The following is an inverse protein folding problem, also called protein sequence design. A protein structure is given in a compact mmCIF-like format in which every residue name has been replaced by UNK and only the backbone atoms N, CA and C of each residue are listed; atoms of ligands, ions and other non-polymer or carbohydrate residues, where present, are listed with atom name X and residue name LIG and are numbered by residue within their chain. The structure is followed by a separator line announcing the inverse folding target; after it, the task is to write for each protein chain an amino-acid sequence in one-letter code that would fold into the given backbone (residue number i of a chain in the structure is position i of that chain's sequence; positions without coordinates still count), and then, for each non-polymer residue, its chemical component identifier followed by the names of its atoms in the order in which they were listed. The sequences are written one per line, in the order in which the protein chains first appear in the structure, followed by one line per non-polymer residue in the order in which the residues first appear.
data_IF_340272623867
#
_entry.id   IF_340272623867
#
_cell.length_a   1.000
_cell.length_b   1.000
_cell.length_c   1.000
_cell.angle_alpha   90.00
_cell.angle_beta   90.00
_cell.angle_gamma   90.00
#
_symmetry.space_group_name_H-M   'P 1'
#
loop_
_entity.id
_entity.type
_entity.pdbx_description
1 polymer ?
#
# COMPACT_ATOMS: atom_id res chain seq x y z
N UNK A 1 -11.50 2.58 -0.64
CA UNK A 1 -11.47 4.05 -0.69
C UNK A 1 -10.23 4.25 -0.90
N UNK A 2 -10.40 5.58 -1.44
CA UNK A 2 -9.05 5.86 -1.94
C UNK A 2 -8.40 6.72 -1.01
N UNK A 3 -6.95 7.52 -1.19
CA UNK A 3 -6.33 8.22 -0.42
C UNK A 3 -6.99 9.17 -0.38
N UNK A 4 -7.16 9.71 -1.98
CA UNK A 4 -8.46 11.43 -2.04
C UNK A 4 -9.64 11.41 -1.50
N UNK A 5 -10.06 10.31 -1.13
CA UNK A 5 -11.81 9.94 -0.66
C UNK A 5 -11.73 10.45 0.94
N UNK A 6 -10.24 9.65 1.61
CA UNK A 6 -10.00 9.63 3.10
C UNK A 6 -9.63 11.34 3.25
N UNK A 7 -8.66 11.63 2.54
CA UNK A 7 -8.48 13.23 3.28
C UNK A 7 -9.51 14.00 2.99
N UNK A 8 -10.39 14.02 1.56
CA UNK A 8 -11.75 14.55 1.82
C UNK A 8 -12.67 14.10 3.01
N UNK A 9 -12.51 13.19 3.28
CA UNK A 9 -13.53 12.83 4.25
C UNK A 9 -13.18 13.18 6.10
N UNK A 10 -11.79 13.45 6.02
CA UNK A 10 -11.37 14.09 6.61
C UNK A 10 -11.17 15.76 7.37
N UNK A 11 -11.62 16.17 6.78
CA UNK A 11 -11.89 17.53 6.05
C UNK A 11 -13.30 18.08 6.31
N UNK A 12 -14.41 17.35 6.73
CA UNK A 12 -15.84 17.63 7.18
C UNK A 12 -15.25 17.69 8.70
N UNK A 13 -15.59 19.12 9.14
CA UNK A 13 -15.55 20.02 10.62
C UNK A 13 -15.96 18.84 11.56
N UNK A 14 -17.04 18.49 10.80
CA UNK A 14 -18.54 17.94 11.58
C UNK A 14 -18.37 16.56 12.49
N UNK A 15 -17.18 15.95 11.75
CA UNK A 15 -16.50 14.89 12.51
C UNK A 15 -15.85 15.35 13.73
N UNK A 16 -15.93 14.10 14.36
CA UNK A 16 -14.66 14.59 15.81
C UNK A 16 -13.48 14.42 15.30
N UNK A 17 -12.31 15.29 16.11
CA UNK A 17 -11.20 15.31 15.97
C UNK A 17 -10.56 13.88 15.85
N UNK A 18 -11.13 13.09 16.53
CA UNK A 18 -10.33 12.00 16.62
C UNK A 18 -10.94 10.97 15.40
N UNK A 19 -12.20 10.88 14.93
CA UNK A 19 -12.58 10.37 13.57
C UNK A 19 -11.28 10.95 12.43
N UNK A 20 -11.54 11.98 12.65
CA UNK A 20 -10.51 12.79 11.22
C UNK A 20 -9.20 12.86 11.66
N UNK A 21 -8.55 12.07 12.71
CA UNK A 21 -6.86 11.98 12.66
C UNK A 21 -6.83 10.44 12.55
N UNK A 22 -8.18 9.59 12.98
CA UNK A 22 -7.63 8.07 12.02
C UNK A 22 -8.18 8.17 10.25
N UNK A 23 -8.61 9.40 9.82
CA UNK A 23 -9.14 9.18 8.66
C UNK A 23 -7.24 9.73 7.86
N UNK A 24 -6.89 10.42 8.43
CA UNK A 24 -5.95 11.36 8.08
C UNK A 24 -4.46 9.91 8.43
N UNK A 25 -4.61 9.52 9.34
CA UNK A 25 -3.54 7.81 9.50
C UNK A 25 -3.69 7.05 8.54
N UNK A 26 -5.20 6.91 7.85
CA UNK A 26 -5.40 5.99 7.20
C UNK A 26 -5.06 6.14 5.71
N UNK A 27 -4.89 7.47 4.93
CA UNK A 27 -4.32 8.03 3.95
C UNK A 27 -3.12 8.02 3.51
N UNK A 28 -2.40 8.02 4.92
CA UNK A 28 -0.82 7.95 4.90
C UNK A 28 -0.67 6.69 4.91
N UNK A 29 -0.85 5.67 5.32
CA UNK A 29 -0.75 4.30 4.87
C UNK A 29 -0.66 3.97 3.30
N UNK A 30 -1.44 5.01 2.62
CA UNK A 30 -1.96 5.15 1.14
C UNK A 30 -0.66 5.78 -0.15
N UNK A 31 -0.58 5.47 -0.66
CA UNK A 31 -0.38 6.46 -1.88
C UNK A 31 -0.82 6.30 -3.19
N UNK A 32 -0.73 7.22 -3.99
CA UNK A 32 -0.98 7.10 -5.40
C UNK A 32 -0.02 7.53 -6.37
N UNK A 33 0.37 6.74 -7.11
CA UNK A 33 0.98 6.52 -8.46
C UNK A 33 0.68 6.61 -9.96
N UNK A 34 0.86 7.29 -10.52
CA UNK A 34 0.33 6.91 -12.24
C UNK A 34 -1.09 6.13 -12.09
N UNK A 35 -1.82 6.99 -11.26
CA UNK A 35 -3.29 6.32 -11.28
C UNK A 35 -3.71 5.38 -10.38
N UNK A 36 -2.56 4.95 -9.82
CA UNK A 36 -2.60 3.65 -8.84
C UNK A 36 -2.53 3.47 -7.56
N UNK A 37 -3.13 2.81 -6.69
CA UNK A 37 -3.17 3.07 -5.41
C UNK A 37 -2.40 2.60 -4.69
N UNK A 38 -1.38 2.37 -4.20
CA UNK A 38 -0.80 1.53 -3.59
C UNK A 38 -1.10 1.20 -1.86
N UNK A 39 -1.27 0.65 -1.03
CA UNK A 39 -0.86 -0.31 0.14
C UNK A 39 0.32 0.43 0.50
N UNK A 40 0.77 0.83 1.35
CA UNK A 40 1.43 0.85 2.15
C UNK A 40 2.04 0.01 3.34
N UNK A 41 0.87 -0.55 3.54
CA UNK A 41 1.32 -2.07 4.92
C UNK A 41 1.49 -3.49 3.87
N UNK A 42 1.56 -3.31 2.95
CA UNK A 42 1.85 -4.45 2.09
C UNK A 42 3.25 -4.71 1.88
N UNK A 43 3.60 -6.11 1.29
CA UNK A 43 4.95 -6.31 0.59
C UNK A 43 4.37 -5.77 -0.87
N UNK A 44 5.18 -5.68 -1.63
CA UNK A 44 5.12 -5.27 -3.02
C UNK A 44 6.66 -6.32 -3.93
N UNK A 45 5.97 -6.82 -4.72
CA UNK A 45 6.84 -7.71 -5.27
C UNK A 45 6.95 -7.35 -7.24
N UNK A 46 8.15 -7.26 -7.28
CA UNK A 46 8.44 -6.31 -9.01
C UNK A 46 8.48 -7.16 -10.11
N UNK A 47 8.95 -6.59 -11.03
CA UNK A 47 8.59 -8.23 -12.38
C UNK A 47 9.81 -9.46 -12.26
N UNK A 48 10.53 -9.12 -11.25
CA UNK A 48 11.78 -10.29 -11.29
C UNK A 48 11.65 -11.16 -9.73
N UNK A 49 10.56 -10.75 -9.42
CA UNK A 49 10.21 -11.29 -7.98
C UNK A 49 10.89 -11.08 -7.12
N UNK A 50 11.48 -9.77 -7.06
CA UNK A 50 12.28 -9.23 -5.37
C UNK A 50 10.77 -8.43 -5.27
N UNK A 51 11.19 -9.10 -3.71
CA UNK A 51 10.22 -8.14 -2.77
C UNK A 51 10.91 -6.84 -2.47
N UNK A 52 9.21 -6.06 -1.98
CA UNK A 52 9.95 -4.44 -1.84
C UNK A 52 9.07 -4.19 -0.36
N UNK A 53 9.49 -3.05 -0.08
CA UNK A 53 8.48 -3.00 1.45
C UNK A 53 8.81 -1.30 1.80
N UNK A 54 7.98 -1.01 1.79
CA UNK A 54 7.95 0.45 2.33
C UNK A 54 8.94 1.22 3.73
N UNK A 55 9.98 1.85 3.52
CA UNK A 55 10.03 2.68 4.40
C UNK A 55 9.55 3.51 5.42
N UNK A 56 9.25 3.72 6.09
CA UNK A 56 8.21 5.10 6.96
C UNK A 56 8.78 6.47 6.43
N UNK A 57 10.02 6.41 5.53
CA UNK A 57 10.53 7.51 4.88
C UNK A 57 9.38 8.26 3.58
N UNK A 58 9.71 9.44 3.35
CA UNK A 58 9.50 9.64 1.56
C UNK A 58 10.39 10.80 1.48
N UNK A 59 10.63 11.04 -0.04
CA UNK A 59 10.74 11.66 -0.65
C UNK A 59 10.68 13.59 0.38
N UNK A 60 11.37 14.38 -0.07
CA UNK A 60 10.99 16.00 -0.23
C UNK A 60 9.66 16.26 -0.88
N UNK A 61 9.22 15.88 -2.16
CA UNK A 61 7.72 15.72 -2.79
C UNK A 61 6.83 14.79 -2.78
N UNK A 62 7.09 14.07 -1.17
CA UNK A 62 5.95 13.34 -0.67
C UNK A 62 5.94 11.74 -1.40
N UNK A 63 7.22 11.42 -1.93
CA UNK A 63 7.50 10.18 -2.63
C UNK A 63 7.61 9.06 -1.47
N UNK A 64 7.12 7.84 -1.83
CA UNK A 64 7.31 7.25 -0.74
C UNK A 64 8.37 5.92 -1.02
N UNK A 65 9.68 6.04 0.39
CA UNK A 65 10.77 5.59 -0.32
C UNK A 65 11.18 3.81 0.05
N UNK A 66 11.07 2.90 -0.93
CA UNK A 66 10.83 1.59 -0.77
C UNK A 66 12.40 0.89 -0.45
N UNK A 67 12.32 0.02 0.24
CA UNK A 67 13.81 -1.50 0.70
C UNK A 67 12.86 -2.35 -0.35
N UNK A 68 14.17 -2.79 -0.67
CA UNK A 68 14.02 -4.30 -1.70
C UNK A 68 14.70 -5.25 -0.68
N UNK A 69 14.51 -6.63 -1.03
CA UNK A 69 14.86 -8.14 -0.15
C UNK A 69 16.51 -7.79 -0.42
N UNK A 70 17.10 -7.14 -1.29
CA UNK A 70 18.80 -7.32 -1.96
C UNK A 70 18.94 -5.86 -1.13
N UNK A 71 18.28 -5.09 -0.20
CA UNK A 71 19.01 -3.90 0.61
C UNK A 71 19.00 -2.74 -0.28
N UNK A 72 18.24 -2.58 -1.37
CA UNK A 72 18.25 -1.32 -2.76
C UNK A 72 17.27 -0.58 -2.09
N UNK A 73 17.40 0.64 -2.13
CA UNK A 73 16.55 2.23 -1.16
C UNK A 73 16.62 2.88 -2.25
N UNK A 74 15.39 2.97 -3.35
CA UNK A 74 15.04 3.51 -4.04
C UNK A 74 13.19 4.73 -3.68
N UNK A 75 12.90 5.55 -4.18
CA UNK A 75 11.72 5.97 -4.24
C UNK A 75 10.78 4.74 -5.33
N UNK A 76 9.40 5.21 -4.93
CA UNK A 76 8.49 4.55 -5.72
C UNK A 76 8.89 4.51 -7.25
N UNK A 77 8.70 5.59 -7.53
CA UNK A 77 9.07 6.45 -9.07
C UNK A 77 10.04 5.57 -9.85
N UNK A 78 11.21 5.82 -9.19
CA UNK A 78 12.66 4.99 -9.43
C UNK A 78 12.30 3.50 -9.72
N UNK A 79 11.57 2.45 -8.60
CA UNK A 79 11.39 1.18 -8.02
C UNK A 79 10.62 0.53 -9.48
N UNK A 80 9.39 2.10 -9.76
CA UNK A 80 8.31 1.42 -11.04
C UNK A 80 9.10 1.78 -12.51
N UNK A 81 10.02 2.86 -12.40
CA UNK A 81 11.10 3.25 -13.89
C UNK A 81 11.95 1.53 -14.13
N UNK A 82 12.27 1.16 -13.03
CA UNK A 82 13.84 0.30 -13.31
C UNK A 82 13.11 -1.18 -13.19
N UNK A 83 12.01 -1.53 -12.54
CA UNK A 83 11.67 -2.66 -11.82
C UNK A 83 10.31 -3.41 -12.23
N UNK A 84 10.07 -2.27 -13.26
CA UNK A 84 8.43 -2.66 -13.87
C UNK A 84 7.35 -2.76 -12.79
N UNK A 85 6.04 -3.29 -12.96
CA UNK A 85 4.52 -2.85 -12.23
C UNK A 85 4.57 -3.14 -11.06
N UNK A 86 4.65 -2.80 -10.18
CA UNK A 86 5.05 -3.87 -8.86
C UNK A 86 3.52 -4.45 -8.58
N UNK A 87 3.53 -5.79 -8.21
CA UNK A 87 2.51 -6.80 -7.81
C UNK A 87 2.49 -6.87 -6.20
N UNK A 88 0.75 -7.02 -5.13
CA UNK A 88 1.10 -7.03 -4.18
C UNK A 88 1.40 -8.97 -3.97
N UNK A 89 2.00 -8.63 -3.02
CA UNK A 89 2.92 -10.13 -2.42
C UNK A 89 1.07 -10.76 -2.12
N UNK A 90 1.19 -12.22 -2.83
CA UNK A 90 0.23 -12.77 -2.21
C UNK A 90 0.21 -13.52 -0.78
N UNK A 91 -0.98 -13.25 -0.27
CA UNK A 91 -1.45 -13.10 1.04
C UNK A 91 -1.01 -14.79 1.29
N UNK A 92 -0.67 -15.20 2.45
CA UNK A 92 -0.80 -16.60 3.04
C UNK A 92 -1.58 -17.14 2.84
N UNK A 93 -2.57 -18.46 2.44
CA UNK A 93 -3.45 -18.89 2.42
C UNK A 93 -3.58 -19.59 3.64
N UNK A 94 -4.40 -19.27 4.22
CA UNK A 94 -5.03 -19.56 6.07
C UNK A 94 -5.86 -20.72 5.88
N UNK A 95 -5.83 -21.60 6.79
CA UNK A 95 -7.03 -23.04 6.85
C UNK A 95 -8.37 -22.87 6.95
N UNK A 96 -8.56 -21.28 7.29
CA UNK A 96 -10.03 -20.97 7.23
C UNK A 96 -10.73 -20.84 5.44
N UNK A 97 -9.78 -20.18 4.46
CA UNK A 97 -9.94 -19.58 3.88
C UNK A 97 -10.11 -21.36 2.65
N UNK A 98 -9.08 -22.45 2.56
CA UNK A 98 -9.51 -23.64 2.38
C UNK A 98 -10.94 -24.19 2.93
N UNK A 99 -11.02 -24.21 3.87
CA UNK A 99 -12.36 -24.78 4.29
C UNK A 99 -13.47 -24.09 3.86
N UNK A 100 -13.04 -22.83 3.71
CA UNK A 100 -14.54 -22.10 3.03
C UNK A 100 -14.66 -22.15 1.80
N UNK A 101 -13.93 -22.38 0.96
CA UNK A 101 -13.93 -22.85 -0.25
C UNK A 101 -14.12 -24.62 -0.97
N UNK A 102 -13.62 -25.31 0.40
CA UNK A 102 -14.18 -26.68 -0.18
C UNK A 102 -15.76 -26.75 0.23
N UNK A 103 -16.42 -25.91 1.54
CA UNK A 103 -18.06 -25.86 1.74
C UNK A 103 -18.80 -25.30 0.57
N UNK A 104 -17.73 -24.52 -0.15
CA UNK A 104 -18.79 -23.63 -0.83
C UNK A 104 -19.06 -24.46 -2.11
N UNK A 105 -18.27 -25.57 -2.55
CA UNK A 105 -18.07 -26.17 -4.31
C UNK A 105 -18.96 -27.48 -3.72
N UNK A 106 -19.66 -27.65 -2.57
CA UNK A 106 -20.74 -28.73 -2.69
C UNK A 106 -22.38 -28.38 -3.71
#
# INVERSE_FOLDING_TARGET
MTRAALLAAAADTSLRATDRAQLLWAARELAEFDGTEYDLALTWIDARGCPWKWTVRRTADDMPIMRSALDEILPLDEVYASWAPLMPAPRPLLAADVRAALRGAA
#
